data_IF_770894070181
#
_entry.id   IF_770894070181
#
_cell.length_a   1.000
_cell.length_b   1.000
_cell.length_c   1.000
_cell.angle_alpha   90.00
_cell.angle_beta   90.00
_cell.angle_gamma   90.00
#
_symmetry.space_group_name_H-M   'P 1'
#
loop_
_entity.id
_entity.type
_entity.pdbx_description
1 polymer ?
#
# COMPACT_ATOMS: atom_id res chain seq x y z
N UNK A 1 81.06 11.35 43.00
CA UNK A 1 80.25 10.57 43.77
C UNK A 1 78.05 10.80 43.44
N UNK A 2 77.48 10.25 42.79
CA UNK A 2 76.15 10.16 42.69
C UNK A 2 75.55 9.51 44.11
N UNK A 3 75.34 10.13 44.49
CA UNK A 3 74.51 9.77 45.36
C UNK A 3 73.18 8.67 45.64
N UNK A 4 73.39 7.54 45.53
CA UNK A 4 72.21 6.75 44.93
C UNK A 4 71.08 7.04 46.31
N UNK A 5 69.96 7.68 45.52
CA UNK A 5 68.73 7.52 46.74
C UNK A 5 68.35 5.86 47.26
N UNK A 6 69.25 5.74 48.55
CA UNK A 6 68.68 4.11 48.98
C UNK A 6 67.41 4.03 48.98
N UNK A 7 66.33 4.91 48.88
CA UNK A 7 64.75 4.26 49.41
C UNK A 7 64.42 4.20 47.58
N UNK A 8 63.10 3.43 47.49
CA UNK A 8 62.59 3.38 46.56
C UNK A 8 61.73 4.69 46.34
N UNK A 9 62.04 5.05 44.71
CA UNK A 9 60.98 6.14 44.18
C UNK A 9 60.04 5.96 42.89
N UNK A 10 59.07 6.27 43.24
CA UNK A 10 57.91 5.63 42.45
C UNK A 10 57.69 6.94 41.46
N UNK A 11 57.71 6.19 40.24
CA UNK A 11 57.60 6.99 39.00
C UNK A 11 56.42 6.15 38.31
N UNK A 12 55.50 6.78 37.80
CA UNK A 12 54.22 6.80 36.71
C UNK A 12 54.29 7.25 35.45
N UNK A 13 54.13 6.36 34.49
CA UNK A 13 54.45 7.05 32.78
C UNK A 13 53.30 7.48 32.14
N UNK A 14 51.85 7.36 33.17
CA UNK A 14 50.82 8.48 33.07
C UNK A 14 50.15 9.41 34.46
N UNK A 15 50.08 10.12 33.77
CA UNK A 15 49.52 11.62 33.88
C UNK A 15 48.07 11.70 34.25
N UNK A 16 47.28 11.35 33.03
CA UNK A 16 46.07 11.34 33.24
C UNK A 16 45.19 10.49 32.23
N UNK A 17 44.09 9.83 32.15
CA UNK A 17 43.83 8.75 31.29
C UNK A 17 42.70 9.52 30.90
N UNK A 18 42.38 9.46 29.73
CA UNK A 18 41.09 9.99 28.82
C UNK A 18 40.70 8.89 28.06
N UNK A 19 39.22 8.14 28.32
CA UNK A 19 38.63 7.13 27.78
C UNK A 19 37.92 8.01 26.67
N UNK A 20 36.88 7.38 25.54
CA UNK A 20 35.94 7.58 24.64
C UNK A 20 36.01 6.50 24.32
N UNK A 21 34.91 5.34 24.22
CA UNK A 21 34.24 4.49 24.12
C UNK A 21 33.11 3.99 24.11
N UNK A 22 32.57 3.23 22.84
CA UNK A 22 31.34 2.61 22.16
C UNK A 22 30.94 1.62 23.56
N UNK A 23 31.92 0.76 23.86
CA UNK A 23 31.77 -0.51 25.05
C UNK A 23 33.09 -0.33 25.86
N UNK A 24 33.87 -0.86 25.72
CA UNK A 24 35.03 -1.24 26.11
C UNK A 24 36.50 -0.43 25.97
N UNK A 25 37.07 0.24 26.67
CA UNK A 25 38.82 0.72 26.32
C UNK A 25 40.19 -0.07 26.88
N UNK A 26 40.84 -0.24 26.50
CA UNK A 26 42.34 -1.04 27.01
C UNK A 26 43.07 -0.13 26.55
N UNK A 27 44.45 -0.17 27.42
CA UNK A 27 45.96 0.16 27.41
C UNK A 27 46.70 -0.17 28.82
N UNK A 28 47.82 0.61 28.36
CA UNK A 28 48.72 0.26 29.50
C UNK A 28 49.47 1.52 29.71
N UNK A 29 50.44 1.43 30.51
CA UNK A 29 51.41 2.32 31.52
C UNK A 29 52.34 1.27 31.88
N UNK A 30 53.60 2.44 32.78
CA UNK A 30 54.88 1.63 33.06
C UNK A 30 55.05 2.32 34.21
N UNK A 31 55.00 1.68 35.65
CA UNK A 31 55.31 1.88 36.82
C UNK A 31 57.46 1.71 36.87
N UNK A 32 57.89 2.45 37.40
CA UNK A 32 59.11 2.51 37.45
C UNK A 32 59.76 2.82 38.88
N UNK A 33 61.02 2.32 39.06
CA UNK A 33 62.03 2.50 40.67
C UNK A 33 62.99 3.51 39.92
N UNK A 34 62.93 4.82 40.34
CA UNK A 34 63.87 5.98 40.02
C UNK A 34 65.04 6.25 41.28
N UNK A 35 64.65 5.72 42.24
CA UNK A 35 65.23 5.55 43.59
C UNK A 35 66.32 3.87 43.63
N UNK A 36 67.07 3.87 45.31
CA UNK A 36 67.31 2.32 45.15
C UNK A 36 66.13 1.61 45.38
N UNK A 37 66.82 0.04 46.34
CA UNK A 37 65.85 -1.15 47.00
C UNK A 37 64.93 -1.12 45.74
N UNK A 38 64.08 -2.12 46.04
CA UNK A 38 63.20 -2.81 45.77
C UNK A 38 61.79 -2.01 45.96
N UNK A 39 60.79 -2.11 44.32
CA UNK A 39 59.67 -0.89 44.78
C UNK A 39 58.21 -2.16 44.57
N UNK A 40 57.55 -2.04 45.39
CA UNK A 40 56.11 -3.04 45.93
C UNK A 40 55.13 -1.97 45.74
N UNK A 41 54.10 -2.61 45.54
CA UNK A 41 52.94 -1.55 45.77
C UNK A 41 51.68 -2.36 45.11
N UNK A 42 50.78 -1.71 45.55
CA UNK A 42 48.96 -1.83 44.67
C UNK A 42 48.29 -0.86 43.78
N UNK A 43 47.63 -1.10 43.03
CA UNK A 43 46.93 -0.06 42.67
C UNK A 43 45.07 -0.48 42.60
N UNK A 44 44.62 0.56 42.75
CA UNK A 44 43.33 0.42 42.73
C UNK A 44 42.20 1.73 42.37
N UNK A 45 41.40 1.72 41.97
CA UNK A 45 40.40 2.63 41.57
C UNK A 45 38.76 2.51 42.26
N UNK A 46 37.90 3.35 42.63
CA UNK A 46 36.87 3.60 42.88
C UNK A 46 35.58 3.84 42.08
N UNK A 47 36.56 4.42 40.73
CA UNK A 47 35.80 4.08 39.27
C UNK A 47 35.23 2.65 39.19
N UNK A 48 33.85 2.43 39.13
CA UNK A 48 33.33 1.30 38.69
C UNK A 48 33.72 1.07 37.11
N UNK A 49 34.05 -0.05 36.79
CA UNK A 49 34.78 -0.95 35.39
C UNK A 49 35.91 -0.44 35.09
N UNK A 50 36.43 0.31 36.00
CA UNK A 50 38.06 0.42 35.41
C UNK A 50 38.38 -0.82 36.22
N UNK A 51 39.72 -1.73 35.64
CA UNK A 51 40.30 -2.52 36.42
C UNK A 51 41.81 -2.32 35.66
N UNK A 52 42.94 -3.41 36.65
CA UNK A 52 44.51 -3.05 36.21
C UNK A 52 44.62 -4.55 36.26
N UNK A 53 45.94 -4.92 35.28
CA UNK A 53 46.34 -6.26 35.52
C UNK A 53 47.86 -6.13 35.16
N UNK A 54 48.98 -6.46 36.14
CA UNK A 54 48.52 -6.87 37.68
C UNK A 54 48.61 -5.75 38.26
N UNK A 55 47.58 -5.92 39.27
CA UNK A 55 47.00 -4.77 40.56
C UNK A 55 48.12 -4.99 41.71
N UNK A 56 48.48 -5.97 41.67
CA UNK A 56 49.82 -6.07 43.25
C UNK A 56 51.13 -6.22 42.75
N UNK A 57 52.08 -5.69 42.56
CA UNK A 57 53.61 -6.25 42.20
C UNK A 57 54.46 -6.02 42.92
N UNK A 58 55.61 -6.59 42.86
CA UNK A 58 56.96 -6.09 43.38
C UNK A 58 58.26 -6.16 42.32
N UNK A 59 59.32 -5.55 42.16
CA UNK A 59 60.19 -5.13 41.34
C UNK A 59 60.25 -3.79 40.54
N UNK A 60 61.39 -3.08 39.91
CA UNK A 60 61.71 -2.32 39.67
C UNK A 60 61.05 -1.43 38.08
N UNK A 61 60.67 -2.32 37.47
CA UNK A 61 60.00 -1.98 36.10
C UNK A 61 58.69 -2.74 35.91
N UNK A 62 57.44 -2.16 36.08
CA UNK A 62 56.46 -2.78 35.38
C UNK A 62 55.79 -2.19 34.48
N UNK A 63 55.22 -3.34 33.52
CA UNK A 63 54.18 -2.89 32.62
C UNK A 63 52.62 -3.47 33.09
N UNK A 64 51.93 -1.88 33.56
CA UNK A 64 50.25 -2.51 33.89
C UNK A 64 49.38 -2.63 32.95
N UNK A 65 48.24 -3.15 32.52
CA UNK A 65 47.31 -3.26 31.46
C UNK A 65 46.23 -2.82 32.08
N UNK A 66 45.60 -1.73 31.27
CA UNK A 66 43.98 -1.36 32.55
C UNK A 66 43.27 -1.35 31.45
N UNK A 67 41.99 -1.72 31.87
CA UNK A 67 40.51 -2.31 31.39
C UNK A 67 39.48 -1.51 31.58
N UNK A 68 38.79 -0.30 30.79
CA UNK A 68 37.68 0.46 31.26
C UNK A 68 36.93 -0.36 30.25
N UNK A 69 35.29 -0.66 30.98
CA UNK A 69 33.94 -1.32 30.74
C UNK A 69 33.07 -0.39 31.00
N UNK A 70 32.31 0.13 30.21
CA UNK A 70 31.29 0.78 30.09
C UNK A 70 30.43 0.17 31.07
N UNK A 71 29.52 -0.96 30.57
CA UNK A 71 28.70 -1.43 31.40
C UNK A 71 28.48 -1.63 32.52
N UNK A 72 29.97 -2.02 32.96
CA UNK A 72 30.40 -2.46 34.56
C UNK A 72 30.53 -0.94 34.64
N UNK A 73 30.58 0.19 34.32
CA UNK A 73 30.33 1.27 34.83
C UNK A 73 29.15 1.94 35.23
N UNK A 74 28.38 1.45 34.82
CA UNK A 74 26.78 1.61 35.17
C UNK A 74 26.59 3.63 34.65
N UNK A 75 27.50 3.84 33.63
CA UNK A 75 27.40 4.95 32.58
C UNK A 75 26.30 5.05 31.57
N UNK A 76 25.52 5.74 31.17
CA UNK A 76 24.56 5.76 30.31
C UNK A 76 25.57 6.51 29.04
N UNK A 77 24.97 5.89 27.21
CA UNK A 77 25.14 6.32 26.52
C UNK A 77 25.54 7.86 26.60
N UNK A 78 26.05 8.10 26.32
CA UNK A 78 26.65 10.20 25.93
C UNK A 78 26.85 10.68 27.49
N UNK A 79 26.64 9.75 28.75
CA UNK A 79 27.38 10.22 29.95
C UNK A 79 28.70 10.13 29.91
N UNK A 80 29.71 11.29 31.05
CA UNK A 80 30.93 10.95 31.41
C UNK A 80 30.48 10.67 33.09
N UNK A 81 31.99 10.16 33.28
CA UNK A 81 32.27 9.75 34.50
C UNK A 81 34.20 9.98 34.43
N UNK A 82 33.59 10.57 35.97
CA UNK A 82 34.91 11.59 36.42
C UNK A 82 35.54 10.57 37.64
N UNK A 83 36.80 10.09 38.01
CA UNK A 83 37.22 9.64 38.81
C UNK A 83 38.93 9.72 39.20
N UNK A 84 39.48 9.07 40.09
CA UNK A 84 41.11 8.74 39.87
C UNK A 84 41.02 7.19 39.96
N UNK A 85 41.96 6.99 39.90
CA UNK A 85 43.08 5.79 40.22
C UNK A 85 44.27 5.89 40.94
N UNK A 86 44.38 4.66 41.71
CA UNK A 86 45.78 5.28 42.78
C UNK A 86 46.93 4.00 42.53
N UNK A 87 47.91 4.58 42.61
CA UNK A 87 49.19 4.08 42.34
C UNK A 87 50.30 4.02 44.14
N UNK A 88 49.77 3.08 45.01
CA UNK A 88 50.88 3.32 46.36
C UNK A 88 51.50 2.49 46.42
N UNK A 89 52.62 2.56 46.73
CA UNK A 89 53.97 1.88 47.31
C UNK A 89 54.72 2.22 48.32
N UNK A 90 55.73 1.47 48.46
CA UNK A 90 56.87 2.09 49.41
C UNK A 90 57.87 2.97 49.09
N UNK A 91 57.40 3.76 47.70
CA UNK A 91 58.35 4.64 47.22
C UNK A 91 57.50 6.04 46.82
N UNK A 92 56.47 5.70 47.78
CA UNK A 92 55.49 7.01 47.65
C UNK A 92 54.06 6.50 46.84
N UNK A 93 53.44 8.06 46.47
CA UNK A 93 52.15 7.31 45.88
C UNK A 93 51.89 8.68 44.69
N UNK A 94 51.00 8.17 43.58
CA UNK A 94 51.00 8.67 42.45
C UNK A 94 49.44 8.50 42.12
N UNK A 95 48.16 10.05 42.50
CA UNK A 95 46.72 9.89 41.61
C UNK A 95 47.22 10.16 40.45
N UNK A 96 46.29 9.65 39.52
CA UNK A 96 45.74 9.94 38.45
C UNK A 96 44.58 9.62 37.96
N UNK A 97 44.51 11.21 37.63
CA UNK A 97 42.87 11.45 37.05
C UNK A 97 42.21 10.82 36.11
N UNK A 98 41.27 10.42 36.04
CA UNK A 98 40.40 9.39 34.73
C UNK A 98 39.37 10.33 34.30
N UNK A 99 38.82 10.65 32.88
CA UNK A 99 37.85 11.04 32.60
C UNK A 99 37.53 10.32 31.87
N UNK A 100 36.26 9.12 31.76
CA UNK A 100 35.66 8.23 30.88
C UNK A 100 34.12 8.69 30.21
N UNK A 101 34.08 8.82 29.07
CA UNK A 101 32.98 8.93 28.26
C UNK A 101 32.74 7.47 27.54
N UNK A 102 31.11 7.63 27.97
CA UNK A 102 30.93 6.27 27.09
C UNK A 102 29.69 7.06 26.00
N UNK A 103 30.27 6.65 24.73
CA UNK A 103 29.91 7.93 23.53
C UNK A 103 28.86 6.92 22.95
N UNK A 104 27.70 7.64 22.32
CA UNK A 104 26.80 6.91 21.60
C UNK A 104 26.79 6.16 20.78
N UNK A 105 26.43 5.00 20.55
CA UNK A 105 26.49 4.50 19.01
C UNK A 105 26.02 5.25 18.07
N UNK A 106 26.53 5.18 16.90
CA UNK A 106 25.82 5.83 15.72
C UNK A 106 26.55 4.98 14.63
N UNK A 107 26.02 5.26 13.42
CA UNK A 107 26.43 4.65 12.01
C UNK A 107 26.93 6.12 11.31
N UNK A 108 27.71 5.71 10.72
CA UNK A 108 28.67 6.91 9.62
C UNK A 108 28.15 6.12 8.32
N UNK A 109 27.19 7.11 7.28
CA UNK A 109 27.14 6.83 5.79
C UNK A 109 28.34 7.11 5.15
N UNK A 110 28.22 6.48 4.20
CA UNK A 110 28.76 6.72 3.18
C UNK A 110 28.74 8.86 2.32
N UNK A 111 27.55 9.12 2.93
CA UNK A 111 28.03 10.89 2.45
C UNK A 111 28.09 11.83 3.99
N UNK A 112 28.12 11.28 4.66
CA UNK A 112 29.13 12.13 5.92
C UNK A 112 27.76 11.90 7.16
N UNK A 113 26.40 11.75 6.26
CA UNK A 113 25.22 11.47 7.63
C UNK A 113 25.74 10.68 8.50
N UNK A 114 24.81 11.06 9.86
CA UNK A 114 25.24 10.18 10.81
C UNK A 114 23.80 9.87 11.59
N UNK A 115 23.61 8.49 11.61
CA UNK A 115 22.86 8.07 11.92
C UNK A 115 22.77 7.29 13.76
N UNK A 116 22.19 7.86 14.53
CA UNK A 116 22.26 7.89 15.54
C UNK A 116 20.89 7.42 16.50
N UNK A 117 19.40 7.24 15.90
CA UNK A 117 18.41 6.74 16.47
C UNK A 117 17.61 6.45 14.70
N UNK A 118 16.37 5.62 15.75
CA UNK A 118 15.25 5.56 14.07
C UNK A 118 14.77 6.46 13.23
N UNK A 119 14.44 7.96 13.71
CA UNK A 119 14.05 9.06 13.06
C UNK A 119 15.53 9.57 11.94
N UNK A 120 16.56 9.51 12.55
CA UNK A 120 17.85 9.45 11.27
C UNK A 120 17.61 8.78 9.98
N UNK A 121 17.58 7.32 10.57
CA UNK A 121 17.64 6.74 9.89
C UNK A 121 16.31 6.40 8.99
N UNK A 122 15.33 7.10 9.49
CA UNK A 122 14.32 7.22 8.63
C UNK A 122 13.88 8.17 7.47
N UNK A 123 15.06 9.16 8.14
CA UNK A 123 15.42 10.69 7.61
C UNK A 123 16.13 10.22 6.23
N UNK A 124 17.06 9.35 6.28
CA UNK A 124 18.20 8.89 5.33
C UNK A 124 17.44 8.04 4.46
N UNK A 125 16.65 7.34 4.72
CA UNK A 125 16.43 6.52 3.63
C UNK A 125 15.39 7.38 2.73
N UNK A 126 14.65 7.99 2.71
CA UNK A 126 14.15 9.37 1.50
C UNK A 126 15.15 9.58 1.16
N UNK A 127 16.26 10.05 1.62
CA UNK A 127 17.78 10.57 0.76
C UNK A 127 18.54 9.51 -0.21
N UNK A 128 18.23 8.16 0.17
CA UNK A 128 19.33 7.20 -0.07
C UNK A 128 18.70 5.84 0.04
N UNK A 129 17.56 5.57 -0.66
CA UNK A 129 16.52 4.10 -0.09
C UNK A 129 17.92 3.07 -0.32
N UNK A 130 18.55 2.90 -1.41
CA UNK A 130 19.27 2.14 -1.60
C UNK A 130 20.67 1.61 -1.08
N UNK A 131 21.10 3.08 -0.29
CA UNK A 131 21.97 2.64 1.08
C UNK A 131 20.92 2.34 2.43
N UNK A 132 19.50 2.89 2.58
CA UNK A 132 18.72 2.29 3.69
C UNK A 132 18.09 1.01 3.64
N UNK A 133 18.40 0.41 2.74
CA UNK A 133 17.58 -1.02 2.36
C UNK A 133 19.01 -1.51 2.82
N UNK A 134 20.20 -1.33 2.17
CA UNK A 134 21.73 -2.26 3.01
C UNK A 134 22.04 -1.72 4.40
N UNK A 135 21.83 -0.89 4.58
CA UNK A 135 21.81 -0.30 6.35
C UNK A 135 20.61 -1.11 7.27
N UNK A 136 19.47 -1.17 6.71
CA UNK A 136 18.51 -2.36 7.16
C UNK A 136 18.98 -3.61 7.51
N UNK A 137 19.85 -4.33 6.95
CA UNK A 137 20.09 -5.65 6.99
C UNK A 137 21.79 -5.73 7.57
N UNK A 138 21.89 -4.81 7.90
CA UNK A 138 23.62 -4.59 8.69
C UNK A 138 23.35 -4.61 10.21
N UNK A 139 24.61 -5.59 10.99
CA UNK A 139 24.20 -6.08 11.83
C UNK A 139 24.80 -4.21 12.43
N UNK A 140 25.36 -3.73 12.41
CA UNK A 140 25.59 -2.51 13.33
C UNK A 140 24.24 -1.64 13.14
N UNK A 141 23.11 -1.88 12.02
CA UNK A 141 22.27 -1.35 12.49
C UNK A 141 20.93 -1.96 13.70
N UNK A 142 21.55 -2.95 13.85
CA UNK A 142 20.86 -3.97 14.85
C UNK A 142 21.41 -3.35 16.07
N UNK A 143 23.01 -3.62 16.04
CA UNK A 143 23.75 -3.05 17.25
C UNK A 143 23.57 -1.92 17.80
N UNK A 144 23.03 -0.99 16.73
CA UNK A 144 22.29 0.65 17.43
C UNK A 144 20.91 0.45 18.03
N UNK A 145 19.71 -0.55 17.35
CA UNK A 145 18.83 -0.71 18.05
C UNK A 145 18.25 -0.85 19.32
N UNK A 146 19.46 -1.88 19.49
CA UNK A 146 19.90 -2.79 21.01
C UNK A 146 20.49 -1.56 21.77
N UNK A 147 21.07 -0.57 21.54
CA UNK A 147 22.01 0.33 22.16
C UNK A 147 20.90 1.45 22.31
N UNK A 148 20.28 1.81 21.58
CA UNK A 148 18.88 2.78 21.71
C UNK A 148 17.55 2.27 22.58
N UNK A 149 17.56 1.32 22.86
CA UNK A 149 16.19 0.38 23.82
C UNK A 149 15.07 0.83 22.78
N UNK A 150 15.57 0.09 21.60
CA UNK A 150 15.08 0.35 20.39
C UNK A 150 13.30 -0.99 21.06
N UNK A 151 12.15 -0.33 21.20
CA UNK A 151 11.42 -1.14 21.81
C UNK A 151 10.36 -2.24 21.23
N UNK A 152 10.87 -2.35 19.94
CA UNK A 152 10.35 -3.02 19.03
C UNK A 152 11.32 -4.34 18.00
N UNK A 153 12.22 -4.21 19.11
CA UNK A 153 13.69 -4.98 18.20
C UNK A 153 13.03 -6.80 17.97
N UNK A 154 12.76 -7.31 18.97
CA UNK A 154 11.98 -8.46 18.19
C UNK A 154 11.26 -8.78 16.68
N UNK A 155 10.70 -7.49 16.79
CA UNK A 155 9.80 -7.87 15.51
C UNK A 155 10.75 -6.94 14.31
N UNK A 156 12.13 -6.28 14.71
CA UNK A 156 12.94 -6.18 13.95
C UNK A 156 13.68 -7.49 13.10
N UNK A 157 13.98 -8.14 14.33
CA UNK A 157 14.67 -9.51 14.15
C UNK A 157 13.67 -10.02 13.10
N UNK A 158 12.38 -10.08 13.29
CA UNK A 158 11.81 -11.02 12.04
C UNK A 158 11.92 -10.23 10.66
N UNK A 159 11.36 -8.85 10.59
CA UNK A 159 11.78 -8.03 9.74
C UNK A 159 12.80 -7.99 8.91
N UNK A 160 14.04 -7.91 9.35
CA UNK A 160 15.12 -7.74 8.54
C UNK A 160 15.77 -9.14 7.70
N UNK A 161 14.74 -10.04 8.00
CA UNK A 161 15.29 -11.64 7.62
C UNK A 161 13.92 -11.70 5.88
N UNK A 162 13.30 -10.79 6.10
CA UNK A 162 12.01 -10.63 4.91
C UNK A 162 12.71 -10.69 3.74
N UNK A 163 12.57 -11.60 2.38
CA UNK A 163 12.95 -11.35 1.75
C UNK A 163 12.50 -9.95 0.60
N UNK A 164 11.52 -9.61 0.97
CA UNK A 164 11.00 -7.87 0.63
C UNK A 164 11.25 -7.27 1.35
N UNK A 165 12.44 -6.39 1.51
CA UNK A 165 12.86 -5.51 2.05
C UNK A 165 12.93 -4.31 1.75
N UNK A 166 11.60 -3.64 0.90
CA UNK A 166 11.18 -2.72 1.08
C UNK A 166 9.55 -2.83 1.83
N UNK A 167 9.32 -4.08 1.46
CA UNK A 167 8.08 -4.19 2.73
C UNK A 167 8.83 -4.29 4.30
N UNK A 168 9.86 -4.79 4.45
CA UNK A 168 9.80 -4.54 5.80
C UNK A 168 10.49 -3.66 6.53
N UNK A 169 11.34 -2.54 5.32
CA UNK A 169 11.70 -1.09 6.42
C UNK A 169 10.11 -0.50 6.10
N UNK A 170 9.31 -0.22 5.66
CA UNK A 170 7.73 0.32 5.14
C UNK A 170 7.57 -0.35 6.74
N UNK A 171 7.19 -1.31 7.06
CA UNK A 171 6.34 -1.71 8.29
C UNK A 171 7.19 -1.35 9.64
N UNK A 172 8.64 -1.21 9.32
CA UNK A 172 9.61 -1.07 10.25
C UNK A 172 9.40 0.62 10.64
N UNK A 173 9.15 1.36 9.52
CA UNK A 173 8.91 2.58 9.98
C UNK A 173 7.02 2.93 10.32
N UNK A 174 6.19 2.22 10.03
CA UNK A 174 5.01 2.46 10.37
C UNK A 174 4.90 1.98 12.09
N UNK A 175 5.76 1.08 12.04
CA UNK A 175 5.72 0.62 13.86
C UNK A 175 6.26 1.33 14.79
N UNK A 176 7.43 2.22 14.18
CA UNK A 176 8.17 3.15 14.62
C UNK A 176 7.13 4.92 14.88
N UNK A 177 6.21 4.33 13.91
CA UNK A 177 5.21 5.88 14.14
C UNK A 177 5.58 6.69 13.22
N UNK A 178 7.18 6.72 12.54
CA UNK A 178 7.84 7.49 11.65
C UNK A 178 6.53 8.06 10.51
N UNK A 179 5.89 6.86 10.25
CA UNK A 179 5.08 6.75 8.75
C UNK A 179 3.74 6.11 9.13
N UNK A 180 3.00 6.60 8.45
CA UNK A 180 1.15 6.07 7.96
C UNK A 180 1.40 4.89 7.23
N UNK A 181 0.72 3.71 7.03
CA UNK A 181 0.30 2.82 6.08
C UNK A 181 -0.22 3.15 5.05
N UNK A 182 0.61 3.23 4.00
CA UNK A 182 0.32 3.73 2.49
C UNK A 182 -1.17 3.00 2.19
N UNK A 183 -2.54 3.91 1.82
CA UNK A 183 -3.53 3.18 1.26
C UNK A 183 -3.43 3.43 0.12
N UNK A 184 -4.43 2.38 -0.60
CA UNK A 184 -4.59 2.20 -2.04
C UNK A 184 -5.98 2.59 -2.21
N UNK A 185 -6.07 2.98 -3.56
CA UNK A 185 -7.79 3.42 -4.04
C UNK A 185 -7.81 3.52 -5.41
N UNK A 186 -9.31 3.19 -5.78
CA UNK A 186 -9.61 3.53 -7.80
C UNK A 186 -9.87 4.80 -7.44
N UNK A 187 -9.02 5.42 -8.89
CA UNK A 187 -9.82 6.55 -9.17
C UNK A 187 -11.06 7.26 -9.35
N UNK A 188 -11.23 6.15 -10.47
CA UNK A 188 -12.43 5.59 -11.18
C UNK A 188 -13.50 5.29 -10.33
N UNK A 189 -14.50 5.80 -10.62
CA UNK A 189 -15.84 4.89 -9.55
C UNK A 189 -16.75 4.16 -10.42
N UNK A 190 -16.31 4.53 -11.72
CA UNK A 190 -17.50 4.22 -12.74
C UNK A 190 -17.14 4.09 -14.03
N UNK A 191 -17.53 3.26 -14.97
CA UNK A 191 -16.88 3.13 -15.98
C UNK A 191 -18.09 2.95 -17.31
N UNK A 192 -18.33 3.39 -18.26
CA UNK A 192 -19.14 2.93 -19.00
C UNK A 192 -18.93 3.17 -20.60
N UNK A 193 -19.46 1.48 -20.90
CA UNK A 193 -18.62 1.14 -22.59
C UNK A 193 -20.07 1.22 -23.12
N UNK A 194 -20.44 1.45 -24.29
CA UNK A 194 -21.20 0.87 -25.11
C UNK A 194 -20.45 0.95 -26.77
N UNK A 195 -21.02 -0.66 -27.58
CA UNK A 195 -20.95 -0.89 -28.49
C UNK A 195 -22.21 -1.33 -29.36
N UNK A 196 -21.74 -1.40 -30.74
CA UNK A 196 -22.94 -1.90 -31.57
C UNK A 196 -22.24 -2.92 -32.06
N UNK A 197 -21.28 -3.50 -32.15
CA UNK A 197 -20.71 -4.85 -32.70
C UNK A 197 -20.23 -5.72 -31.60
N UNK A 198 -20.07 -6.76 -32.18
CA UNK A 198 -19.28 -7.80 -31.32
C UNK A 198 -17.85 -8.00 -30.64
N UNK A 199 -17.20 -6.56 -31.07
CA UNK A 199 -15.47 -6.66 -30.81
C UNK A 199 -15.20 -6.62 -29.49
N UNK A 200 -13.87 -7.04 -29.17
CA UNK A 200 -13.32 -6.71 -27.88
C UNK A 200 -13.23 -5.01 -27.55
N UNK A 201 -13.62 -4.60 -26.75
CA UNK A 201 -13.16 -3.73 -25.74
C UNK A 201 -12.44 -3.58 -24.81
N UNK A 202 -11.17 -3.06 -24.75
CA UNK A 202 -10.07 -2.78 -23.99
C UNK A 202 -10.25 -1.27 -22.83
N UNK A 203 -10.55 -1.38 -21.90
CA UNK A 203 -10.77 -0.77 -20.56
C UNK A 203 -9.67 -0.45 -19.67
N UNK A 204 -9.20 0.61 -19.21
CA UNK A 204 -8.62 1.04 -18.54
C UNK A 204 -8.93 2.06 -17.02
N UNK A 205 -8.10 2.04 -15.97
CA UNK A 205 -8.46 2.45 -14.45
C UNK A 205 -7.25 2.99 -14.18
N UNK A 206 -7.28 3.46 -12.91
CA UNK A 206 -5.98 4.07 -12.28
C UNK A 206 -6.54 3.54 -11.11
N UNK A 207 -5.31 2.98 -10.31
CA UNK A 207 -5.05 2.65 -9.09
C UNK A 207 -4.33 3.72 -8.64
N UNK A 208 -4.18 4.61 -7.16
CA UNK A 208 -3.26 5.50 -6.63
C UNK A 208 -3.44 4.84 -5.64
N UNK A 209 -1.82 5.33 -4.66
CA UNK A 209 -1.46 5.04 -3.10
C UNK A 209 -1.45 6.54 -2.98
N UNK A 210 -1.30 6.50 -1.35
CA UNK A 210 -1.34 7.60 -0.92
C UNK A 210 0.11 8.34 -0.57
N UNK A 211 1.05 7.92 -0.58
CA UNK A 211 2.70 7.92 -0.61
C UNK A 211 3.63 6.77 -1.62
N UNK A 212 4.64 7.39 -1.31
CA UNK A 212 5.88 6.25 -1.30
C UNK A 212 5.92 4.97 -1.09
N UNK A 213 5.14 4.75 0.25
CA UNK A 213 5.31 3.46 0.71
C UNK A 213 5.09 1.98 -0.21
N UNK A 214 5.52 0.88 0.63
CA UNK A 214 5.22 -0.53 -0.48
C UNK A 214 3.91 -0.47 -0.64
N UNK A 215 3.75 -1.12 -1.66
CA UNK A 215 1.86 -1.42 -2.48
C UNK A 215 2.18 -2.89 -2.81
N UNK A 216 0.97 -3.77 -2.44
CA UNK A 216 0.84 -4.75 -3.06
C UNK A 216 -0.82 -5.16 -3.03
N UNK A 217 -1.33 -4.58 -3.94
CA UNK A 217 -2.86 -5.17 -3.91
C UNK A 217 -3.22 -6.24 -5.36
N UNK A 218 -4.13 -7.04 -5.21
CA UNK A 218 -4.65 -8.04 -6.21
C UNK A 218 -6.46 -7.35 -6.53
N UNK A 219 -6.39 -7.43 -7.82
CA UNK A 219 -7.84 -6.95 -8.52
C UNK A 219 -8.00 -8.39 -8.94
N UNK A 220 -9.62 -8.10 -8.36
CA UNK A 220 -10.46 -9.21 -8.92
C UNK A 220 -12.05 -8.64 -8.98
N UNK A 221 -12.46 -9.64 -10.12
CA UNK A 221 -14.47 -9.21 -10.36
C UNK A 221 -15.03 -9.77 -9.25
N UNK A 222 -15.66 -8.95 -8.86
CA UNK A 222 -17.12 -9.31 -7.40
C UNK A 222 -17.55 -10.27 -7.73
N UNK A 223 -18.38 -10.21 -9.20
CA UNK A 223 -19.92 -10.99 -9.41
C UNK A 223 -19.65 -12.43 -10.53
N UNK A 224 -17.63 -12.27 -10.86
CA UNK A 224 -17.15 -13.12 -11.76
C UNK A 224 -17.33 -13.45 -13.20
N UNK A 225 -18.19 -12.27 -13.73
CA UNK A 225 -19.09 -11.86 -14.46
C UNK A 225 -17.73 -12.49 -16.21
N UNK A 226 -18.39 -14.01 -16.79
CA UNK A 226 -17.78 -14.21 -18.14
C UNK A 226 -17.10 -13.32 -19.22
N UNK A 227 -18.09 -11.78 -18.94
CA UNK A 227 -17.70 -11.06 -20.38
C UNK A 227 -16.62 -10.15 -19.98
N UNK A 228 -15.97 -10.08 -18.36
CA UNK A 228 -15.39 -9.13 -18.09
C UNK A 228 -14.43 -9.96 -17.65
N UNK A 229 -12.77 -9.55 -18.42
CA UNK A 229 -11.64 -10.55 -17.94
C UNK A 229 -10.69 -9.57 -17.78
N UNK A 230 -10.21 -9.51 -16.70
CA UNK A 230 -8.76 -9.01 -16.13
C UNK A 230 -7.96 -8.98 -16.64
N UNK A 231 -7.28 -8.19 -17.40
CA UNK A 231 -5.75 -8.12 -17.85
C UNK A 231 -4.86 -7.87 -16.92
N UNK A 232 -5.15 -7.79 -15.96
CA UNK A 232 -4.11 -6.98 -14.79
C UNK A 232 -4.63 -7.60 -13.56
N UNK A 233 -4.28 -8.72 -12.61
CA UNK A 233 -4.79 -9.26 -11.65
C UNK A 233 -4.25 -8.90 -10.40
N UNK A 234 -3.08 -8.35 -10.62
CA UNK A 234 -1.91 -7.58 -9.01
C UNK A 234 -1.27 -6.53 -9.85
N UNK A 235 -1.18 -5.60 -8.40
CA UNK A 235 -0.03 -4.65 -8.64
C UNK A 235 0.85 -4.09 -7.58
N UNK A 236 2.18 -3.92 -7.63
CA UNK A 236 3.06 -3.90 -6.70
C UNK A 236 3.68 -2.54 -6.99
N UNK A 237 4.67 -2.15 -5.90
CA UNK A 237 5.32 -0.95 -5.61
C UNK A 237 5.45 -0.26 -7.05
N UNK A 238 6.34 -1.14 -7.60
CA UNK A 238 7.10 -0.62 -8.98
C UNK A 238 5.94 -0.04 -10.41
N UNK A 239 4.95 -0.70 -10.54
CA UNK A 239 3.72 -0.04 -10.89
C UNK A 239 3.48 1.32 -10.85
N UNK A 240 3.66 1.96 -9.94
CA UNK A 240 2.82 2.87 -9.60
C UNK A 240 3.52 4.29 -9.90
N UNK A 241 4.89 3.72 -10.34
CA UNK A 241 5.60 5.17 -10.33
C UNK A 241 5.75 6.29 -9.54
N UNK A 242 6.53 7.06 -10.23
CA UNK A 242 6.79 8.59 -9.86
C UNK A 242 5.43 9.19 -9.21
N UNK A 243 4.18 8.99 -9.86
CA UNK A 243 3.01 9.61 -10.13
C UNK A 243 1.99 9.00 -8.83
N UNK A 244 2.91 8.07 -8.19
CA UNK A 244 1.83 7.34 -7.58
C UNK A 244 0.32 6.51 -7.78
N UNK A 245 0.47 6.52 -9.58
CA UNK A 245 -0.64 6.01 -10.07
C UNK A 245 0.03 4.63 -10.87
N UNK A 246 -0.71 3.64 -10.83
CA UNK A 246 -0.83 2.77 -12.00
C UNK A 246 -1.71 2.55 -12.30
N UNK A 247 -1.92 1.92 -13.98
CA UNK A 247 -2.88 1.94 -14.85
C UNK A 247 -3.24 0.15 -15.00
N UNK A 248 -4.50 -0.01 -14.82
CA UNK A 248 -4.89 -1.57 -14.42
C UNK A 248 -5.61 -1.48 -15.77
N UNK A 249 -6.03 -2.65 -16.92
CA UNK A 249 -6.70 -2.72 -17.68
C UNK A 249 -7.16 -4.16 -17.45
N UNK A 250 -8.95 -4.20 -18.61
CA UNK A 250 -9.29 -5.34 -18.31
C UNK A 250 -10.16 -5.53 -19.99
N UNK A 251 -10.38 -6.43 -20.24
CA UNK A 251 -11.17 -6.54 -21.81
C UNK A 251 -12.82 -7.16 -21.25
N UNK A 252 -13.39 -6.01 -22.23
CA UNK A 252 -15.06 -6.58 -22.70
C UNK A 252 -15.27 -7.18 -23.67
N UNK A 253 -15.68 -8.72 -23.13
CA UNK A 253 -16.32 -9.67 -25.06
C UNK A 253 -17.77 -9.29 -24.67
N UNK A 254 -17.95 -8.51 -25.82
CA UNK A 254 -19.29 -8.07 -25.80
C UNK A 254 -20.44 -9.97 -26.35
N UNK A 255 -19.59 -10.34 -26.72
CA UNK A 255 -20.17 -12.13 -27.28
C UNK A 255 -20.40 -12.88 -25.94
N UNK A 256 -20.27 -12.36 -24.96
CA UNK A 256 -20.05 -13.24 -23.76
C UNK A 256 -21.37 -12.44 -22.85
N UNK A 257 -22.03 -11.72 -23.49
CA UNK A 257 -22.98 -10.48 -22.29
C UNK A 257 -24.14 -11.06 -22.69
N UNK A 258 -25.00 -11.66 -21.94
CA UNK A 258 -26.01 -12.11 -21.99
C UNK A 258 -27.18 -11.21 -22.51
N UNK A 259 -27.45 -9.81 -22.13
CA UNK A 259 -27.89 -8.73 -22.51
C UNK A 259 -27.85 -7.59 -22.93
N UNK A 260 -28.62 -6.63 -23.55
CA UNK A 260 -27.98 -5.52 -23.66
C UNK A 260 -27.42 -4.05 -22.95
N UNK A 261 -27.54 -5.11 -21.29
CA UNK A 261 -26.94 -3.91 -20.30
C UNK A 261 -26.41 -5.27 -19.09
N UNK A 262 -24.81 -4.58 -19.11
CA UNK A 262 -24.67 -5.67 -17.58
C UNK A 262 -23.60 -4.89 -17.08
N UNK A 263 -23.51 -5.41 -15.87
CA UNK A 263 -22.74 -4.77 -14.63
C UNK A 263 -21.92 -5.54 -13.64
N UNK A 264 -20.81 -5.21 -13.78
CA UNK A 264 -19.86 -5.65 -13.00
C UNK A 264 -19.00 -5.16 -12.00
N UNK A 265 -18.49 -5.48 -10.89
CA UNK A 265 -17.80 -4.76 -10.35
C UNK A 265 -16.25 -5.67 -10.29
N UNK A 266 -15.27 -4.11 -10.19
CA UNK A 266 -14.07 -4.70 -9.48
C UNK A 266 -13.34 -4.04 -8.51
N UNK A 267 -13.02 -5.12 -7.77
CA UNK A 267 -12.50 -4.74 -6.73
C UNK A 267 -10.80 -4.60 -6.61
N UNK A 268 -10.55 -3.82 -5.66
CA UNK A 268 -8.87 -3.68 -5.56
C UNK A 268 -8.27 -3.47 -4.36
N UNK A 269 -7.39 -4.72 -3.81
CA UNK A 269 -7.58 -4.76 -2.31
C UNK A 269 -7.33 -6.41 -1.98
N UNK A 270 -6.90 -6.17 -0.56
CA UNK A 270 -6.73 -7.67 -0.14
C UNK A 270 -7.90 -7.91 0.57
N UNK A 271 -8.82 -9.21 0.82
CA UNK A 271 -9.94 -9.41 1.14
C UNK A 271 -10.08 -9.06 2.86
N UNK A 272 -10.86 -8.57 3.49
CA UNK A 272 -12.49 -8.60 2.98
C UNK A 272 -12.83 -7.16 2.02
N UNK A 273 -14.32 -7.39 1.35
CA UNK A 273 -14.58 -6.45 1.00
C UNK A 273 -14.91 -5.36 1.42
N UNK A 274 -14.61 -5.02 2.26
CA UNK A 274 -15.51 -4.22 3.64
C UNK A 274 -15.23 -2.64 3.11
N UNK A 275 -14.41 -2.31 2.29
CA UNK A 275 -14.43 -0.69 1.74
C UNK A 275 -14.31 -0.89 0.48
N UNK A 276 -16.19 0.31 0.43
CA UNK A 276 -16.48 0.34 -0.73
C UNK A 276 -15.47 1.22 -2.28
N UNK A 277 -14.47 2.10 -0.75
CA UNK A 277 -13.88 3.04 -2.09
C UNK A 277 -12.94 2.32 -2.92
N UNK A 278 -12.66 1.08 -2.41
CA UNK A 278 -11.49 0.45 -3.78
C UNK A 278 -12.66 -0.62 -4.71
N UNK A 279 -14.02 -0.45 -4.95
CA UNK A 279 -14.90 -0.84 -6.09
C UNK A 279 -14.90 0.19 -7.22
N UNK A 280 -14.64 -0.37 -9.08
CA UNK A 280 -15.07 0.24 -9.90
C UNK A 280 -16.31 -0.53 -10.46
N UNK A 281 -17.48 -0.10 -10.66
CA UNK A 281 -18.67 -0.35 -11.57
C UNK A 281 -17.81 -0.22 -12.89
N UNK A 282 -18.34 -1.43 -13.60
CA UNK A 282 -18.03 -1.71 -14.82
C UNK A 282 -19.60 -1.88 -15.71
N UNK A 283 -19.70 -0.46 -16.43
CA UNK A 283 -21.20 -0.84 -17.43
C UNK A 283 -21.24 -1.37 -18.37
N UNK A 284 -21.37 -1.58 -19.11
CA UNK A 284 -21.67 -2.04 -20.74
C UNK A 284 -23.36 -2.07 -20.99
N UNK A 285 -23.22 -1.18 -22.30
CA UNK A 285 -24.50 -1.35 -22.92
C UNK A 285 -24.17 -1.57 -24.17
N UNK A 286 -25.06 -2.41 -24.46
CA UNK A 286 -24.90 -2.87 -26.25
C UNK A 286 -26.63 -1.71 -26.97
N UNK A 287 -25.40 -0.69 -27.66
CA UNK A 287 -26.73 0.18 -28.61
C UNK A 287 -27.27 -0.55 -30.00
N UNK A 288 -28.74 -0.28 -29.88
CA UNK A 288 -29.38 -0.82 -31.18
C UNK A 288 -29.48 -2.02 -31.11
N UNK A 289 -29.34 -2.85 -29.75
CA UNK A 289 -29.89 -4.40 -30.06
C UNK A 289 -30.56 -5.15 -30.06
N UNK A 290 -31.52 -3.99 -30.24
CA UNK A 290 -33.04 -4.52 -29.90
C UNK A 290 -33.38 -2.79 -30.88
N UNK A 291 -33.94 -3.73 -32.69
CA UNK A 291 -34.37 -2.85 -33.34
C UNK A 291 -36.53 -2.84 -33.09
N UNK A 292 -36.94 -1.56 -33.23
CA UNK A 292 -38.67 -2.08 -33.88
C UNK A 292 -38.87 -0.54 -34.37
N UNK A 293 -39.51 -1.20 -35.22
CA UNK A 293 -40.07 -0.16 -36.36
C UNK A 293 -42.13 -1.39 -36.44
N UNK A 294 -42.62 -0.13 -37.07
CA UNK A 294 -43.86 -0.51 -37.54
C UNK A 294 -44.08 -0.62 -39.10
N UNK A 295 -44.76 -1.91 -39.77
CA UNK A 295 -44.66 -1.93 -40.84
C UNK A 295 -45.39 -0.85 -41.86
N UNK A 296 -46.29 -0.01 -41.58
CA UNK A 296 -46.49 0.91 -41.97
C UNK A 296 -46.70 2.85 -40.89
N UNK A 297 -46.21 3.75 -41.23
CA UNK A 297 -46.48 4.76 -40.29
C UNK A 297 -47.73 5.83 -40.20
N UNK A 298 -48.80 4.93 -41.01
CA UNK A 298 -50.29 5.13 -40.87
C UNK A 298 -51.44 4.28 -40.60
N UNK A 299 -52.22 3.90 -39.94
CA UNK A 299 -53.42 2.32 -40.15
C UNK A 299 -54.57 3.44 -40.18
N UNK A 300 -55.70 2.31 -40.93
CA UNK A 300 -56.92 2.64 -40.59
C UNK A 300 -57.65 1.98 -39.82
N UNK A 301 -58.87 2.03 -39.46
CA UNK A 301 -59.98 1.15 -38.69
C UNK A 301 -60.05 -0.21 -39.13
N UNK A 302 -59.93 -1.14 -38.54
CA UNK A 302 -60.29 -2.47 -38.89
C UNK A 302 -58.69 -2.73 -39.57
N UNK A 303 -57.82 -2.28 -39.77
CA UNK A 303 -56.42 -2.67 -40.05
C UNK A 303 -55.82 -3.58 -39.36
N UNK A 304 -54.85 -4.58 -39.58
CA UNK A 304 -53.84 -4.91 -38.79
C UNK A 304 -52.79 -4.44 -39.27
N UNK A 305 -51.62 -4.18 -38.07
CA UNK A 305 -50.72 -3.56 -38.03
C UNK A 305 -49.87 -4.79 -37.92
N UNK A 306 -48.14 -4.65 -38.07
CA UNK A 306 -47.27 -5.46 -37.89
C UNK A 306 -46.38 -4.41 -36.72
N UNK A 307 -45.89 -4.80 -36.17
CA UNK A 307 -44.75 -4.32 -35.11
C UNK A 307 -43.58 -5.69 -35.44
N UNK A 308 -42.49 -4.84 -35.98
CA UNK A 308 -41.17 -5.28 -36.25
C UNK A 308 -39.82 -5.44 -35.67
N UNK A 309 -39.38 -6.47 -35.04
CA UNK A 309 -38.52 -6.44 -33.96
C UNK A 309 -37.40 -7.38 -34.76
N UNK A 310 -36.33 -6.25 -34.27
CA UNK A 310 -35.17 -7.20 -34.76
C UNK A 310 -34.40 -7.20 -33.34
N UNK A 311 -33.95 -8.09 -32.85
CA UNK A 311 -33.21 -8.86 -32.29
C UNK A 311 -31.46 -8.99 -32.34
N UNK A 312 -30.57 -8.01 -32.04
CA UNK A 312 -29.40 -8.14 -32.46
C UNK A 312 -28.57 -8.89 -31.13
N UNK A 313 -28.98 -9.05 -30.25
CA UNK A 313 -28.29 -9.42 -28.57
C UNK A 313 -27.78 -11.10 -29.18
N UNK A 314 -28.09 -11.60 -30.15
CA UNK A 314 -27.42 -12.72 -29.80
C UNK A 314 -28.26 -14.16 -29.35
N UNK A 315 -29.68 -13.76 -28.06
CA UNK A 315 -30.03 -14.79 -27.15
C UNK A 315 -31.36 -14.15 -26.93
N UNK A 316 -31.93 -15.02 -27.13
CA UNK A 316 -33.64 -15.32 -27.09
C UNK A 316 -33.90 -14.21 -26.70
N UNK A 317 -34.64 -13.29 -26.29
CA UNK A 317 -35.57 -12.14 -26.25
C UNK A 317 -37.13 -13.03 -25.50
N UNK A 318 -37.78 -12.15 -24.51
CA UNK A 318 -39.15 -11.90 -24.95
C UNK A 318 -39.18 -10.21 -24.58
N UNK A 319 -40.34 -10.06 -25.71
CA UNK A 319 -40.63 -8.89 -25.71
C UNK A 319 -42.28 -8.69 -25.47
N UNK A 320 -42.71 -7.51 -24.24
CA UNK A 320 -43.81 -7.73 -24.08
C UNK A 320 -44.62 -6.02 -24.65
N UNK A 321 -45.17 -5.98 -26.23
CA UNK A 321 -45.56 -4.95 -26.78
C UNK A 321 -47.14 -4.26 -25.71
N UNK A 322 -47.08 -3.01 -25.78
CA UNK A 322 -47.79 -2.61 -25.08
C UNK A 322 -48.94 -1.16 -25.43
N UNK A 323 -49.96 -0.75 -24.96
CA UNK A 323 -50.71 0.40 -25.59
C UNK A 323 -51.15 1.18 -24.72
N UNK A 324 -50.83 2.11 -24.66
CA UNK A 324 -51.70 2.84 -23.35
C UNK A 324 -53.33 2.93 -23.88
N UNK A 325 -53.68 3.13 -25.10
CA UNK A 325 -54.62 3.21 -25.80
C UNK A 325 -55.03 2.32 -26.54
N UNK A 326 -57.00 1.58 -26.09
CA UNK A 326 -57.60 0.55 -26.11
C UNK A 326 -57.82 0.01 -27.32
N UNK A 327 -57.70 1.06 -28.26
CA UNK A 327 -57.86 0.81 -29.78
C UNK A 327 -56.50 0.08 -30.19
N UNK A 328 -55.13 -0.17 -30.00
CA UNK A 328 -54.48 -1.00 -30.12
C UNK A 328 -54.56 -2.13 -29.81
N UNK A 329 -54.68 -3.36 -29.99
CA UNK A 329 -54.36 -4.40 -29.34
C UNK A 329 -53.27 -5.13 -30.06
N UNK A 330 -52.74 -6.00 -28.84
CA UNK A 330 -51.78 -7.02 -29.63
C UNK A 330 -53.19 -8.58 -28.82
N UNK A 331 -52.73 -9.78 -29.82
CA UNK A 331 -53.06 -10.84 -29.62
C UNK A 331 -52.77 -11.70 -28.39
N UNK A 332 -51.08 -11.55 -27.87
CA UNK A 332 -50.51 -11.89 -26.96
C UNK A 332 -50.05 -10.92 -25.91
N UNK A 333 -49.77 -11.27 -24.86
CA UNK A 333 -48.85 -10.16 -24.00
C UNK A 333 -47.51 -9.73 -23.55
N UNK A 334 -46.79 -11.00 -24.20
CA UNK A 334 -45.57 -11.67 -24.25
C UNK A 334 -45.31 -11.88 -25.45
N UNK A 335 -44.28 -12.23 -26.48
CA UNK A 335 -43.82 -13.05 -27.66
C UNK A 335 -42.35 -12.85 -27.35
N UNK A 336 -42.09 -14.41 -28.23
CA UNK A 336 -40.41 -14.26 -27.66
C UNK A 336 -39.91 -14.21 -29.27
N UNK A 337 -38.38 -13.66 -29.01
CA UNK A 337 -37.81 -13.08 -30.38
C UNK A 337 -36.56 -13.76 -30.13
N UNK A 338 -36.19 -14.53 -31.06
CA UNK A 338 -35.04 -14.74 -31.45
C UNK A 338 -33.55 -13.65 -32.14
N UNK A 339 -34.15 -13.96 -33.85
CA UNK A 339 -33.28 -12.94 -33.89
C UNK A 339 -33.87 -11.96 -34.80
N UNK A 340 -36.08 -12.18 -35.11
CA UNK A 340 -36.86 -11.39 -35.78
C UNK A 340 -38.09 -11.99 -35.60
N UNK A 341 -38.98 -11.00 -35.00
CA UNK A 341 -40.40 -11.33 -34.91
C UNK A 341 -41.45 -10.22 -35.39
N UNK A 342 -42.70 -10.58 -36.52
CA UNK A 342 -43.35 -9.92 -36.94
C UNK A 342 -44.95 -10.01 -35.87
N UNK A 343 -45.03 -8.97 -34.84
CA UNK A 343 -45.80 -8.88 -34.07
C UNK A 343 -46.99 -8.53 -34.68
N UNK A 344 -48.27 -9.01 -34.98
CA UNK A 344 -49.57 -8.37 -35.30
C UNK A 344 -50.31 -7.76 -34.35
N UNK A 345 -50.70 -6.87 -34.21
CA UNK A 345 -51.28 -6.00 -33.64
C UNK A 345 -53.07 -5.39 -34.51
N UNK A 346 -53.86 -5.63 -33.78
CA UNK A 346 -55.40 -5.14 -34.74
C UNK A 346 -55.58 -3.54 -34.50
N UNK A 347 -56.32 -2.56 -35.33
CA UNK A 347 -57.06 -1.08 -35.18
C UNK A 347 -58.11 -1.42 -34.86
N UNK A 348 -58.46 -1.59 -33.14
CA UNK A 348 -59.97 -1.86 -33.43
C UNK A 348 -61.12 -0.21 -32.73
N UNK A 349 -61.62 0.53 -33.03
CA UNK A 349 -62.49 1.41 -32.68
C UNK A 349 -63.91 0.56 -31.95
N UNK A 350 -64.03 1.23 -30.56
CA UNK A 350 -65.52 0.76 -30.05
C UNK A 350 -66.27 2.21 -30.77
N UNK A 351 -67.81 1.56 -30.83
CA UNK A 351 -68.74 2.54 -30.80
C UNK A 351 -68.55 3.73 -30.80
N UNK A 352 -68.50 4.14 -29.86
CA UNK A 352 -68.49 5.37 -28.78
C UNK A 352 -67.25 6.16 -29.39
N UNK A 353 -66.05 5.62 -29.47
CA UNK A 353 -65.18 6.09 -29.89
C UNK A 353 -65.10 7.00 -31.42
N UNK A 354 -65.79 6.23 -32.58
CA UNK A 354 -66.26 6.41 -33.77
C UNK A 354 -66.89 7.26 -33.84
N UNK A 355 -67.76 7.47 -32.55
CA UNK A 355 -68.86 8.24 -33.03
C UNK A 355 -68.11 9.94 -32.50
N UNK A 356 -67.70 9.58 -31.27
CA UNK A 356 -66.60 10.88 -30.83
C UNK A 356 -65.86 11.24 -31.93
N UNK A 357 -65.23 10.93 -32.97
CA UNK A 357 -64.20 11.04 -34.11
C UNK A 357 -65.46 11.72 -34.65
N UNK A 358 -65.94 11.36 -35.51
CA UNK A 358 -67.17 11.80 -36.06
C UNK A 358 -67.92 13.12 -35.70
N UNK A 359 -68.12 13.30 -34.86
CA UNK A 359 -69.15 14.81 -33.94
C UNK A 359 -67.61 15.39 -33.86
N UNK A 360 -66.86 15.17 -33.50
CA UNK A 360 -65.32 16.32 -33.33
C UNK A 360 -64.36 16.16 -34.41
N UNK A 361 -65.09 15.67 -35.54
CA UNK A 361 -64.18 15.89 -36.77
C UNK A 361 -62.68 15.96 -36.71
N UNK A 362 -62.19 14.98 -35.81
CA UNK A 362 -60.94 14.79 -35.39
C UNK A 362 -60.49 14.12 -36.95
N UNK A 363 -59.43 14.28 -37.64
CA UNK A 363 -58.88 13.59 -38.59
C UNK A 363 -57.75 12.56 -38.35
N UNK A 364 -56.88 12.42 -37.23
CA UNK A 364 -56.47 11.23 -36.87
C UNK A 364 -56.39 11.26 -35.30
N UNK A 365 -55.77 9.77 -35.12
CA UNK A 365 -55.64 9.86 -33.66
C UNK A 365 -54.09 9.23 -33.44
N UNK A 366 -53.31 9.70 -32.67
CA UNK A 366 -52.24 9.20 -32.16
C UNK A 366 -52.07 8.63 -30.81
N UNK A 367 -51.37 7.27 -30.42
CA UNK A 367 -50.89 6.70 -29.91
C UNK A 367 -49.35 6.34 -29.93
N UNK A 368 -49.49 5.59 -28.87
CA UNK A 368 -47.50 4.94 -28.53
C UNK A 368 -47.49 3.77 -28.24
N UNK A 369 -46.93 2.40 -28.98
CA UNK A 369 -46.90 1.38 -28.34
C UNK A 369 -45.33 1.60 -27.90
N UNK A 370 -45.87 0.80 -26.79
CA UNK A 370 -44.42 1.00 -25.98
C UNK A 370 -43.95 -0.45 -26.10
N UNK A 371 -42.77 -0.79 -26.25
CA UNK A 371 -41.65 -2.48 -26.03
C UNK A 371 -41.03 -2.26 -24.75
N UNK A 372 -41.52 -3.36 -24.08
CA UNK A 372 -40.62 -3.81 -22.88
C UNK A 372 -39.90 -4.79 -22.95
N UNK A 373 -38.30 -4.72 -23.34
CA UNK A 373 -37.63 -6.36 -23.22
C UNK A 373 -36.75 -6.17 -22.24
N UNK A 374 -36.04 -7.51 -21.91
CA UNK A 374 -34.99 -7.29 -21.20
C UNK A 374 -35.00 -8.40 -20.10
N UNK A 375 -34.04 -8.80 -19.28
CA UNK A 375 -34.17 -9.44 -17.76
C UNK A 375 -34.92 -8.57 -16.39
N UNK A 376 -35.24 -9.49 -15.97
CA UNK A 376 -35.62 -9.34 -14.55
C UNK A 376 -34.97 -8.45 -13.81
N UNK A 377 -34.82 -7.31 -13.57
CA UNK A 377 -34.09 -6.20 -12.96
C UNK A 377 -33.04 -5.27 -14.23
N UNK A 378 -33.32 -5.51 -15.20
CA UNK A 378 -32.49 -4.61 -16.31
C UNK A 378 -33.48 -4.40 -17.54
N UNK A 379 -35.22 -4.55 -17.34
CA UNK A 379 -35.87 -3.49 -18.60
C UNK A 379 -35.34 -3.05 -19.14
N UNK A 380 -35.82 -2.78 -20.34
CA UNK A 380 -35.44 -1.87 -21.44
C UNK A 380 -37.01 -1.10 -21.79
N UNK A 381 -37.03 -0.18 -22.13
CA UNK A 381 -38.23 0.28 -22.91
C UNK A 381 -38.14 0.78 -24.72
N UNK A 382 -38.89 0.57 -25.00
CA UNK A 382 -38.92 1.50 -26.37
C UNK A 382 -39.97 1.95 -26.94
N UNK A 383 -40.34 3.25 -27.43
CA UNK A 383 -41.57 4.07 -27.71
C UNK A 383 -41.91 3.98 -29.34
N UNK A 384 -42.64 3.59 -29.40
CA UNK A 384 -42.92 4.11 -31.53
C UNK A 384 -44.07 4.51 -31.18
N UNK A 385 -44.81 5.83 -31.88
CA UNK A 385 -45.35 6.68 -32.24
C UNK A 385 -46.40 6.26 -33.65
N UNK A 386 -47.64 5.74 -33.26
CA UNK A 386 -48.46 5.14 -34.21
C UNK A 386 -49.84 5.94 -34.43
N UNK A 387 -49.87 6.33 -36.03
CA UNK A 387 -51.10 7.13 -36.20
C UNK A 387 -52.25 6.79 -37.00
N UNK A 388 -53.31 6.77 -36.52
CA UNK A 388 -54.54 6.32 -37.26
C UNK A 388 -55.20 7.33 -37.51
N UNK A 389 -55.83 7.10 -38.77
CA UNK A 389 -56.40 8.25 -39.39
C UNK A 389 -56.93 7.80 -40.91
N UNK A 390 -57.33 8.36 -41.57
CA UNK A 390 -58.13 8.23 -43.09
C UNK A 390 -59.94 7.72 -42.58
N UNK A 391 -60.31 8.58 -41.96
CA UNK A 391 -61.68 8.05 -41.77
C UNK A 391 -62.76 8.88 -42.92
#
# INVERSE_FOLDING_TARGET
>A
MRYENPNPILTVSLQSLLIETKDSHSGSFSIKNSGGGELYGHIYSRLQGLSFTPNEWSGNSLKVDYLWDASKAAVKAGESINGCFYVTSNGGEAVIPVSAKHTRMSIATPSGKVIANVKDFYEYSLASESGARRMFTDSEFYMLLLATGYPYLEVYENLHKDANRERAMDNFFILSGLKKKTEIFVKEKKLLFSSNNDETITGKFHVLKSDTGYAQTDIKTVGGASWLVLSTGRLVSHDFGETLAATASFIIEPKRIPMDFSREEIFVGQEPLTDKSNVLEVIYRRKNSVKAKLSRDTYKFDDTGLLIVTNNTGNTLTVEPFCTENYIRFGAKKFVVDEYAEIPFEVKLSAFLNAQIYFRKIAFLKAVIEIKYGLPGAIQKKSLPVVVGGF
#
